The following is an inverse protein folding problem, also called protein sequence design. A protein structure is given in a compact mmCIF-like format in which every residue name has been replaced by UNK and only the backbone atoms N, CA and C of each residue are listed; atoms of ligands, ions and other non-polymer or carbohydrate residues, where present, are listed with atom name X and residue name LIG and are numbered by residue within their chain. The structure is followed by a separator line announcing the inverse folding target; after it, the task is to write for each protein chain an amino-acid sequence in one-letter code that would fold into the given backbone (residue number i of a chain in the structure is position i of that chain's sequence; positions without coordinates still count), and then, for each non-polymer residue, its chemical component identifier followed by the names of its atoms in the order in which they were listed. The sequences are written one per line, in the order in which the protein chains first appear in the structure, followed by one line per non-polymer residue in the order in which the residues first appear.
data_IF_128337747430
#
_entry.id   IF_128337747430
#
_cell.length_a   1.000
_cell.length_b   1.000
_cell.length_c   1.000
_cell.angle_alpha   90.00
_cell.angle_beta   90.00
_cell.angle_gamma   90.00
#
_symmetry.space_group_name_H-M   'P 1'
#
loop_
_entity.id
_entity.type
_entity.pdbx_description
1 polymer ?
#
# COMPACT_ATOMS: atom_id res chain seq x y z
N UNK A 1 4.16 -17.10 12.89
CA UNK A 1 4.38 -17.32 10.84
C UNK A 1 3.91 -16.46 9.95
N UNK A 2 4.61 -15.56 9.45
CA UNK A 2 4.54 -14.15 8.55
C UNK A 2 3.45 -14.96 7.28
N UNK A 3 2.58 -14.15 7.13
CA UNK A 3 1.78 -14.05 6.19
C UNK A 3 1.65 -12.89 5.57
N UNK A 4 1.27 -12.93 4.26
CA UNK A 4 0.64 -11.66 3.39
C UNK A 4 -0.74 -12.29 2.38
N UNK A 5 -1.96 -11.55 2.03
CA UNK A 5 -3.38 -11.66 2.09
C UNK A 5 -3.42 -10.11 1.49
N UNK A 6 -3.63 -10.93 -0.07
CA UNK A 6 -4.25 -9.38 -0.70
C UNK A 6 -5.77 -9.80 -0.93
N UNK A 7 -6.54 -8.71 -0.07
CA UNK A 7 -8.01 -8.47 0.67
C UNK A 7 -8.25 -8.42 -0.72
N UNK A 8 -8.20 -7.47 -1.38
CA UNK A 8 -8.51 -6.73 -2.67
C UNK A 8 -7.39 -6.82 -3.62
N UNK A 9 -7.66 -6.71 -4.57
CA UNK A 9 -6.97 -5.80 -6.33
C UNK A 9 -7.94 -5.12 -7.21
N UNK A 10 -7.32 -4.02 -7.86
CA UNK A 10 -8.14 -3.80 -8.82
C UNK A 10 -8.48 -2.16 -8.46
N UNK A 11 -8.96 -1.67 -10.06
CA UNK A 11 -9.13 0.23 -9.74
C UNK A 11 -10.54 0.19 -8.81
N UNK A 12 -11.28 -0.64 -9.03
CA UNK A 12 -12.52 -0.53 -7.71
C UNK A 12 -11.48 -0.55 -6.14
N UNK A 13 -10.78 -0.61 -5.99
CA UNK A 13 -10.02 -0.55 -4.66
C UNK A 13 -8.42 -1.94 -4.56
N UNK A 14 -7.69 -1.39 -3.73
CA UNK A 14 -6.46 -2.40 -3.46
C UNK A 14 -6.74 -2.34 -2.05
N UNK A 15 -5.91 -3.16 -0.89
CA UNK A 15 -5.45 -3.52 0.01
C UNK A 15 -4.86 -4.81 0.29
N UNK A 16 -4.12 -4.77 1.38
CA UNK A 16 -2.98 -5.89 1.33
C UNK A 16 -2.70 -6.31 2.89
N UNK A 17 -3.42 -7.52 3.36
CA UNK A 17 -3.22 -7.61 4.96
C UNK A 17 -1.36 -8.46 4.90
N UNK A 18 -0.99 -7.51 5.89
CA UNK A 18 0.35 -8.42 6.38
C UNK A 18 0.71 -8.44 7.99
N UNK A 19 0.87 -9.76 8.10
CA UNK A 19 0.51 -10.67 9.47
C UNK A 19 1.88 -10.91 9.89
N UNK A 20 2.58 -11.05 10.92
CA UNK A 20 3.93 -11.35 12.21
C UNK A 20 3.39 -12.08 13.19
N UNK A 21 3.77 -13.00 14.16
CA UNK A 21 3.45 -13.22 15.41
C UNK A 21 2.27 -12.41 16.13
N UNK A 22 1.08 -12.60 15.14
CA UNK A 22 -0.04 -12.09 16.04
C UNK A 22 -0.48 -10.67 15.95
N UNK A 23 0.76 -9.51 14.97
CA UNK A 23 0.58 -8.52 14.87
C UNK A 23 0.14 -8.25 13.15
N UNK A 24 -1.00 -7.51 13.12
CA UNK A 24 -1.95 -7.25 12.23
C UNK A 24 -1.26 -6.00 11.56
N UNK A 25 -0.92 -5.59 9.82
CA UNK A 25 -0.53 -4.56 9.54
C UNK A 25 -1.78 -4.31 8.22
N UNK A 26 -1.92 -3.46 7.56
CA UNK A 26 -2.52 -3.37 6.16
C UNK A 26 -2.17 -2.35 5.86
N UNK A 27 -1.77 -2.57 4.50
CA UNK A 27 -0.97 -1.64 3.13
C UNK A 27 -2.62 -1.44 2.01
N UNK A 28 -2.92 0.01 2.49
CA UNK A 28 -3.56 0.55 1.66
C UNK A 28 -5.57 0.35 2.08
N UNK A 29 -6.53 0.93 1.78
CA UNK A 29 -7.60 0.34 2.54
C UNK A 29 -8.03 1.18 1.21
N UNK A 30 -7.98 1.23 -0.10
CA UNK A 30 -9.04 1.40 -1.34
C UNK A 30 -10.44 1.21 -1.39
N UNK A 31 -11.03 0.66 -0.46
CA UNK A 31 -12.52 0.21 -0.26
C UNK A 31 -12.87 0.57 0.69
N UNK A 32 -14.41 1.07 0.63
CA UNK A 32 -15.02 1.47 2.18
C UNK A 32 -14.16 0.61 3.56
N UNK A 33 -13.86 1.67 4.78
CA UNK A 33 -13.56 0.84 5.44
C UNK A 33 -14.53 -0.83 6.38
N UNK A 34 -16.04 -0.25 5.98
CA UNK A 34 -17.19 -1.67 5.81
C UNK A 34 -16.51 -2.67 5.33
N UNK A 35 -16.13 -2.67 3.89
CA UNK A 35 -16.19 -3.76 3.17
C UNK A 35 -14.75 -4.51 3.68
N UNK A 36 -13.70 -3.44 3.81
CA UNK A 36 -11.98 -3.86 4.76
C UNK A 36 -12.29 -4.89 5.93
N UNK A 37 -12.86 -4.22 6.86
CA UNK A 37 -13.82 -5.11 8.25
C UNK A 37 -14.30 -5.97 7.92
N UNK A 38 -15.44 -5.87 6.62
CA UNK A 38 -15.69 -8.09 6.37
C UNK A 38 -14.82 -8.79 5.73
N UNK A 39 -13.91 -7.98 5.15
CA UNK A 39 -12.89 -8.72 4.32
C UNK A 39 -11.77 -9.57 5.26
N UNK A 40 -11.46 -8.48 7.00
CA UNK A 40 -10.32 -9.04 7.72
C UNK A 40 -11.61 -10.10 8.49
N UNK A 41 -12.37 -9.80 8.56
CA UNK A 41 -13.53 -10.68 9.57
C UNK A 41 -13.41 -11.99 8.60
N UNK A 42 -13.78 -12.31 7.66
CA UNK A 42 -13.80 -13.86 6.79
C UNK A 42 -12.97 -14.22 6.35
N UNK A 43 -11.81 -13.55 7.14
CA UNK A 43 -10.58 -14.48 7.25
C UNK A 43 -9.57 -14.42 8.44
N UNK A 44 -10.81 -13.98 9.57
CA UNK A 44 -10.51 -14.58 10.94
C UNK A 44 -9.69 -13.38 12.09
N UNK A 45 -9.16 -12.71 11.12
CA UNK A 45 -8.94 -11.14 11.72
C UNK A 45 -9.79 -10.17 12.18
N UNK A 46 -9.76 -9.90 13.20
CA UNK A 46 -10.55 -8.58 14.03
C UNK A 46 -9.98 -7.65 13.54
N UNK A 47 -10.91 -6.44 13.24
CA UNK A 47 -10.23 -4.90 12.72
C UNK A 47 -9.73 -4.46 13.65
N UNK A 48 -10.06 -4.27 14.75
CA UNK A 48 -9.48 -3.93 15.80
C UNK A 48 -7.90 -4.25 16.52
N UNK A 49 -7.55 -5.50 15.63
CA UNK A 49 -6.38 -5.83 16.05
C UNK A 49 -5.54 -5.10 15.00
N UNK A 50 -5.74 -4.04 13.98
CA UNK A 50 -4.69 -4.00 13.08
C UNK A 50 -4.22 -2.29 13.79
N UNK A 51 -2.87 -2.76 13.66
CA UNK A 51 -1.67 -2.21 14.66
C UNK A 51 -1.35 -0.71 13.68
N UNK A 52 -1.06 -1.00 12.25
CA UNK A 52 -0.86 0.38 11.45
C UNK A 52 -1.68 -0.10 10.01
N UNK A 53 -1.95 1.14 9.27
CA UNK A 53 -1.93 1.55 7.98
C UNK A 53 -1.13 2.16 6.96
N UNK A 54 0.38 1.45 6.34
CA UNK A 54 1.03 1.91 5.27
C UNK A 54 0.56 2.20 4.40
N UNK A 55 0.45 3.01 4.07
CA UNK A 55 -0.58 4.20 2.38
C UNK A 55 0.75 3.83 1.87
N UNK A 56 0.12 3.69 0.16
CA UNK A 56 1.41 3.49 -0.99
C UNK A 56 1.33 5.21 -1.77
N UNK A 57 -0.22 5.36 -1.89
CA UNK A 57 -0.55 6.80 -2.41
C UNK A 57 -1.70 7.21 -2.14
N UNK A 58 -2.06 8.40 -2.38
CA UNK A 58 -3.43 8.86 -2.19
C UNK A 58 -4.45 8.49 -3.07
N UNK A 59 -4.46 8.23 -4.34
CA UNK A 59 -5.42 8.13 -4.77
C UNK A 59 -6.53 7.09 -4.73
N UNK A 60 -7.72 7.19 -4.63
CA UNK A 60 -9.16 6.90 -4.06
C UNK A 60 -9.08 5.14 -3.83
N UNK A 61 -8.47 4.29 -4.83
CA UNK A 61 -8.64 3.13 -4.64
C UNK A 61 -7.44 2.07 -3.74
N UNK A 62 -6.92 3.62 -3.34
CA UNK A 62 -5.83 2.64 -1.95
C UNK A 62 -6.38 3.48 -0.76
N UNK A 63 -6.66 4.77 -0.45
CA UNK A 63 -7.10 5.75 0.32
C UNK A 63 -8.71 5.71 0.96
N UNK A 64 -9.32 4.97 0.23
CA UNK A 64 -11.07 5.34 0.35
C UNK A 64 -11.42 5.17 1.70
N UNK A 65 -11.01 4.30 2.19
CA UNK A 65 -11.04 3.94 3.76
C UNK A 65 -10.48 4.41 4.95
N UNK A 66 -9.41 4.80 4.58
CA UNK A 66 -8.21 4.87 5.45
C UNK A 66 -8.77 5.65 6.74
N UNK A 67 -9.47 7.14 6.29
CA UNK A 67 -9.61 7.86 7.61
C UNK A 67 -11.01 7.39 8.49
N UNK A 68 -12.06 6.87 8.00
CA UNK A 68 -13.05 6.21 8.47
C UNK A 68 -12.74 4.80 9.28
N UNK A 69 -11.62 3.70 8.93
CA UNK A 69 -10.83 2.62 9.44
C UNK A 69 -10.02 2.87 10.81
N UNK A 70 -8.99 4.33 10.61
CA UNK A 70 -7.80 5.00 11.33
C UNK A 70 -8.87 5.56 12.66
N UNK A 71 -10.00 6.15 12.44
CA UNK A 71 -10.69 6.86 13.52
C UNK A 71 -11.24 6.04 13.99
N UNK A 72 -12.18 5.10 13.46
CA UNK A 72 -12.68 3.75 14.48
C UNK A 72 -11.85 2.83 15.49
N UNK A 73 -10.74 2.48 14.94
CA UNK A 73 -9.73 2.00 15.53
C UNK A 73 -8.80 2.14 16.09
N UNK A 74 -8.38 3.29 16.10
CA UNK A 74 -7.24 4.03 16.61
C UNK A 74 -6.05 3.63 15.92
N UNK A 75 -6.08 3.37 14.75
CA UNK A 75 -5.31 2.91 14.43
C UNK A 75 -3.89 3.53 13.72
N UNK A 76 -2.91 3.91 13.75
CA UNK A 76 -1.94 4.95 12.83
C UNK A 76 -1.54 4.74 11.69
N UNK A 77 -1.52 5.76 11.05
CA UNK A 77 -1.76 5.53 9.51
C UNK A 77 0.04 5.96 9.44
N UNK A 78 0.94 5.37 8.40
CA UNK A 78 1.96 5.45 8.07
C UNK A 78 2.33 5.63 6.14
N UNK A 79 2.95 7.15 6.11
CA UNK A 79 2.93 7.63 4.67
C UNK A 79 3.86 8.28 4.33
N UNK A 80 4.32 8.94 3.66
CA UNK A 80 5.07 9.36 3.08
C UNK A 80 4.97 11.09 3.39
N UNK A 81 5.41 12.18 3.40
CA UNK A 81 4.87 13.49 3.91
C UNK A 81 4.07 14.03 2.71
N UNK A 82 4.50 13.94 1.36
CA UNK A 82 3.38 14.62 0.51
C UNK A 82 2.66 13.37 0.04
N UNK A 83 1.92 12.26 0.31
CA UNK A 83 1.20 11.25 0.24
C UNK A 83 0.04 11.97 1.24
N UNK A 84 0.61 12.12 2.30
CA UNK A 84 0.15 12.48 3.60
C UNK A 84 -1.22 13.48 3.24
N UNK A 85 -0.14 14.74 2.81
CA UNK A 85 -0.53 16.41 2.48
C UNK A 85 -1.96 16.22 1.17
N UNK A 86 -2.07 15.26 0.82
CA UNK A 86 -2.63 15.09 -0.28
C UNK A 86 -4.14 14.40 0.06
N UNK A 87 -3.37 13.11 0.83
CA UNK A 87 -4.63 12.76 1.65
C UNK A 87 -5.79 13.51 2.60
N UNK A 88 -5.15 14.97 3.02
CA UNK A 88 -5.49 15.79 3.64
C UNK A 88 -6.34 16.36 3.14
N UNK A 89 -5.67 17.20 2.02
CA UNK A 89 -6.02 17.87 0.91
C UNK A 89 -7.70 17.05 0.72
N UNK A 90 -7.64 16.06 0.28
CA UNK A 90 -8.20 15.16 -0.29
C UNK A 90 -9.75 14.86 0.89
N UNK A 91 -9.57 15.00 1.90
CA UNK A 91 -10.85 14.99 3.18
C UNK A 91 -10.63 13.52 3.74
N UNK A 92 -9.52 12.38 2.98
CA UNK A 92 -9.07 10.86 3.36
C UNK A 92 -8.21 11.05 4.37
N UNK A 93 -7.66 11.98 4.75
CA UNK A 93 -7.38 12.40 6.16
C UNK A 93 -7.55 13.31 7.07
N UNK A 94 -7.88 13.71 8.53
CA UNK A 94 -8.55 14.55 8.94
C UNK A 94 -7.13 14.87 10.34
N UNK A 95 -7.60 16.31 10.88
CA UNK A 95 -6.90 15.77 12.73
C UNK A 95 -6.89 15.11 13.36
N UNK A 96 -7.76 14.20 12.89
CA UNK A 96 -7.64 13.06 14.06
C UNK A 96 -6.88 11.60 13.84
N UNK A 97 -6.50 11.91 12.28
CA UNK A 97 -5.80 11.01 11.93
C UNK A 97 -4.11 10.85 12.50
N UNK A 98 -3.91 10.00 13.33
CA UNK A 98 -2.57 9.47 13.69
C UNK A 98 -1.34 9.05 13.09
N UNK A 99 -0.65 9.70 12.50
CA UNK A 99 -0.32 10.34 11.46
C UNK A 99 1.48 10.23 11.42
N UNK A 100 2.13 8.37 10.73
CA UNK A 100 3.45 8.91 11.04
C UNK A 100 4.08 8.38 9.79
N UNK A 101 5.15 10.03 9.80
CA UNK A 101 5.88 9.85 8.31
C UNK A 101 6.82 9.10 8.51
N UNK A 102 6.86 7.93 7.29
CA UNK A 102 7.89 6.81 6.79
C UNK A 102 8.71 7.83 5.30
N UNK A 103 10.09 8.01 5.78
CA UNK A 103 11.04 8.41 4.72
C UNK A 103 11.49 7.19 3.59
N UNK A 104 12.75 6.63 5.04
CA UNK A 104 13.24 5.26 4.31
C UNK A 104 13.32 3.98 5.23
N UNK A 105 12.68 4.41 6.27
CA UNK A 105 12.45 2.65 7.45
C UNK A 105 11.47 3.49 9.07
N UNK A 106 11.03 2.40 9.02
CA UNK A 106 10.49 2.19 10.39
C UNK A 106 10.49 0.99 11.07
N UNK A 107 10.75 1.00 12.48
CA UNK A 107 11.06 -0.25 13.37
C UNK A 107 9.67 -0.61 13.99
N UNK A 108 8.72 -1.38 14.23
CA UNK A 108 7.58 -1.67 14.94
C UNK A 108 8.35 -2.78 15.67
N UNK A 109 7.38 -3.05 17.07
CA UNK A 109 7.66 -4.29 17.87
C UNK A 109 7.81 -5.46 17.41
N UNK A 110 7.17 -6.15 16.23
CA UNK A 110 7.17 -6.69 15.41
C UNK A 110 7.51 -7.49 13.94
N UNK A 111 8.25 -6.03 13.58
CA UNK A 111 8.60 -5.85 12.06
C UNK A 111 9.20 -4.34 11.83
N UNK A 112 10.65 -4.79 10.97
CA UNK A 112 11.51 -3.51 10.16
C UNK A 112 10.59 -3.20 9.18
N UNK A 113 10.25 -2.37 8.46
CA UNK A 113 9.60 -1.80 7.17
C UNK A 113 10.21 -0.60 6.29
N UNK A 114 11.18 -1.04 5.44
CA UNK A 114 11.87 -0.68 4.84
C UNK A 114 10.97 0.33 3.46
N UNK A 115 10.73 1.66 3.25
CA UNK A 115 10.43 2.43 1.97
C UNK A 115 10.95 2.31 0.93
N UNK A 116 10.33 2.22 -0.54
CA UNK A 116 11.08 2.63 -2.13
C UNK A 116 9.91 3.10 -2.32
N UNK A 117 10.98 4.17 -3.56
CA UNK A 117 9.82 5.34 -4.50
C UNK A 117 9.46 3.84 -5.32
N UNK A 118 8.23 4.29 -5.95
CA UNK A 118 7.64 3.77 -7.63
C UNK A 118 7.78 4.98 -8.17
N UNK A 119 7.14 4.85 -9.77
CA UNK A 119 7.29 5.22 -10.65
C UNK A 119 5.68 5.48 -11.00
N UNK A 120 4.90 6.63 -10.23
CA UNK A 120 3.23 6.37 -10.69
C UNK A 120 3.01 8.13 -10.54
N UNK A 121 1.98 8.18 -11.35
CA UNK A 121 1.18 9.44 -10.98
C UNK A 121 0.98 10.03 -9.94
N UNK A 122 1.63 9.73 -9.03
CA UNK A 122 0.49 10.64 -7.76
C UNK A 122 1.56 11.44 -6.91
N UNK A 123 1.34 12.24 -5.36
CA UNK A 123 1.85 13.12 -5.35
C UNK A 123 3.64 12.37 -4.53
N UNK A 124 3.74 11.29 -4.27
CA UNK A 124 4.84 10.87 -3.89
C UNK A 124 4.06 9.08 -3.72
N UNK A 125 4.49 8.09 -4.26
CA UNK A 125 4.06 6.37 -4.46
C UNK A 125 5.52 5.74 -3.30
N UNK A 126 4.64 5.14 -2.63
CA UNK A 126 5.74 3.89 -1.66
C UNK A 126 5.40 2.41 -1.84
N UNK A 127 6.22 2.12 -2.15
CA UNK A 127 6.41 0.55 -1.95
C UNK A 127 6.83 0.33 -0.66
N UNK A 128 6.89 -0.92 -0.12
CA UNK A 128 7.02 -1.36 1.18
C UNK A 128 7.77 -2.56 0.92
N UNK A 129 8.76 -2.86 2.09
CA UNK A 129 9.37 -4.33 2.18
C UNK A 129 9.57 -4.93 3.74
N UNK A 130 8.39 -5.56 4.28
CA UNK A 130 8.26 -5.91 5.48
C UNK A 130 9.41 -6.71 5.87
N UNK A 131 10.15 -6.67 6.83
CA UNK A 131 11.38 -8.14 7.18
C UNK A 131 10.45 -8.04 8.32
N UNK A 132 10.49 -9.37 8.76
CA UNK A 132 9.52 -9.79 9.73
C UNK A 132 10.39 -10.48 11.04
N UNK A 133 9.96 -10.26 12.07
CA UNK A 133 11.32 -11.34 13.14
C UNK A 133 12.03 -12.23 13.11
N UNK A 134 10.54 -13.18 12.06
CA UNK A 134 11.05 -14.70 11.95
C UNK A 134 12.38 -15.04 10.61
N UNK A 135 12.62 -13.56 10.24
CA UNK A 135 13.81 -13.58 9.40
C UNK A 135 13.25 -13.80 7.86
N UNK A 136 11.55 -13.66 7.79
CA UNK A 136 11.48 -13.72 6.40
C UNK A 136 10.87 -11.84 5.87
N UNK A 137 10.94 -11.74 4.38
CA UNK A 137 10.13 -10.70 4.49
C UNK A 137 9.49 -10.59 3.03
N UNK A 138 8.83 -9.73 2.66
CA UNK A 138 7.98 -9.56 2.26
C UNK A 138 8.00 -8.09 1.62
N UNK A 139 8.10 -8.04 -0.13
CA UNK A 139 7.93 -6.86 -0.80
C UNK A 139 6.49 -6.58 -1.11
N UNK A 140 5.75 -5.29 -1.02
CA UNK A 140 4.49 -4.92 -1.89
C UNK A 140 5.09 -3.85 -2.56
N UNK A 141 4.56 -3.35 -4.02
CA UNK A 141 4.64 -2.68 -5.34
C UNK A 141 3.42 -2.58 -6.15
N UNK A 142 3.10 -1.94 -5.34
CA UNK A 142 1.52 -1.63 -6.55
C UNK A 142 1.81 -0.01 -7.17
N UNK A 143 1.15 -0.51 -8.46
CA UNK A 143 0.94 1.04 -9.05
C UNK A 143 2.00 1.33 -9.17
N UNK A 144 2.84 0.74 -10.34
CA UNK A 144 4.36 1.20 -10.85
C UNK A 144 4.29 0.99 -12.15
N UNK A 145 4.89 2.15 -12.80
CA UNK A 145 4.74 2.11 -14.51
C UNK A 145 5.97 1.52 -14.87
N UNK A 146 7.09 1.32 -14.06
CA UNK A 146 8.27 0.98 -14.31
C UNK A 146 9.26 0.86 -13.08
N UNK A 147 10.02 -0.29 -12.99
CA UNK A 147 10.64 -0.43 -11.64
C UNK A 147 11.88 0.43 -11.30
N UNK A 148 12.22 0.81 -10.41
CA UNK A 148 13.27 2.14 -9.88
C UNK A 148 14.34 1.15 -9.71
N UNK A 149 15.13 2.15 -9.34
CA UNK A 149 16.62 1.55 -9.38
C UNK A 149 16.45 1.55 -7.39
N UNK A 150 15.53 2.11 -6.78
CA UNK A 150 15.39 2.06 -5.39
C UNK A 150 14.60 0.79 -4.96
N UNK A 151 13.35 0.11 -5.87
CA UNK A 151 12.89 -0.96 -5.70
C UNK A 151 13.68 -2.38 -6.39
N UNK A 152 14.22 -1.83 -7.59
CA UNK A 152 15.69 -2.85 -7.75
C UNK A 152 16.19 -3.43 -6.82
N UNK A 153 17.00 -2.71 -6.31
CA UNK A 153 18.16 -2.86 -4.53
C UNK A 153 16.91 -3.71 -3.87
N UNK A 154 16.00 -3.40 -3.65
CA UNK A 154 15.51 -3.37 -2.51
C UNK A 154 14.53 -5.04 -2.55
N UNK A 155 13.53 -5.35 -3.22
CA UNK A 155 12.34 -6.09 -3.65
C UNK A 155 13.56 -7.46 -4.01
N UNK A 156 14.42 -7.54 -4.55
CA UNK A 156 14.91 -8.80 -4.69
C UNK A 156 15.44 -9.95 -3.81
N UNK A 157 15.90 -9.14 -2.11
CA UNK A 157 16.02 -9.50 -1.36
C UNK A 157 14.98 -10.00 -0.54
N UNK A 158 13.20 -10.11 -1.00
CA UNK A 158 12.21 -10.94 -0.19
C UNK A 158 12.09 -11.91 -0.57
N UNK A 159 11.42 -12.75 0.31
CA UNK A 159 11.07 -14.32 -0.07
C UNK A 159 10.38 -14.16 -0.95
N UNK A 160 8.87 -12.84 -0.64
CA UNK A 160 8.07 -12.99 -1.79
C UNK A 160 7.69 -11.77 -2.08
N UNK A 161 7.42 -11.45 -3.37
CA UNK A 161 7.24 -10.02 -4.03
C UNK A 161 5.61 -9.70 -4.39
N UNK A 162 4.72 -9.50 -4.38
CA UNK A 162 3.62 -8.48 -4.64
C UNK A 162 4.41 -7.51 -5.63
N UNK A 163 4.03 -7.70 -6.76
CA UNK A 163 4.35 -6.80 -7.76
C UNK A 163 3.03 -6.56 -8.67
N UNK A 164 2.63 -5.07 -9.21
CA UNK A 164 1.72 -5.07 -10.30
C UNK A 164 2.34 -5.15 -11.42
N UNK A 165 1.35 -6.61 -12.46
CA UNK A 165 1.74 -6.71 -13.48
C UNK A 165 -0.12 -6.76 -14.60
N UNK A 166 -0.57 -5.16 -14.90
CA UNK A 166 -1.79 -5.47 -15.29
C UNK A 166 -1.51 -5.16 -16.55
N UNK A 167 -0.85 -5.01 -17.51
CA UNK A 167 -0.60 -4.28 -18.60
C UNK A 167 0.50 -5.21 -19.31
N UNK A 168 0.38 -5.09 -20.82
CA UNK A 168 1.56 -5.63 -21.83
C UNK A 168 2.01 -4.14 -22.29
N UNK A 169 3.31 -3.94 -22.78
CA UNK A 169 3.59 -2.55 -23.55
C UNK A 169 3.41 -2.56 -24.85
N UNK A 170 3.14 -3.51 -25.76
CA UNK A 170 3.23 -4.22 -26.76
C UNK A 170 1.32 -3.65 -27.21
N UNK A 171 0.45 -4.33 -25.58
CA UNK A 171 -1.16 -3.95 -26.16
C UNK A 171 -1.52 -2.71 -25.62
N UNK A 172 -0.90 -1.95 -24.95
CA UNK A 172 -0.74 -0.83 -24.57
C UNK A 172 -0.52 0.46 -26.16
N UNK A 173 0.72 -0.09 -26.48
CA UNK A 173 0.83 0.97 -27.70
C UNK A 173 0.32 0.75 -28.73
N UNK A 174 -0.23 -0.60 -28.91
CA UNK A 174 -1.77 -1.19 -30.27
C UNK A 174 -2.58 -0.68 -29.78
N UNK A 175 -2.90 -0.70 -28.37
CA UNK A 175 -4.46 -0.74 -28.19
C UNK A 175 -5.22 1.04 -27.92
N UNK A 176 -6.62 1.10 -28.53
CA UNK A 176 -7.25 2.22 -28.49
C UNK A 176 -7.14 3.57 -27.65
N UNK A 177 -6.65 3.47 -27.04
CA UNK A 177 -5.85 4.27 -25.51
C UNK A 177 -5.65 5.34 -26.21
N UNK A 178 -6.07 6.90 -25.56
CA UNK A 178 -5.69 8.12 -26.02
C UNK A 178 -4.24 8.34 -25.51
N UNK A 179 -3.33 8.91 -26.38
CA UNK A 179 -2.07 9.16 -26.22
C UNK A 179 -1.41 8.86 -24.47
N UNK A 180 -2.04 10.23 -23.94
CA UNK A 180 -2.02 10.39 -22.38
C UNK A 180 -2.17 9.49 -21.83
N UNK A 181 -2.86 8.82 -22.13
CA UNK A 181 -3.54 7.54 -21.05
C UNK A 181 -2.70 6.43 -20.91
N UNK A 182 -2.24 6.39 -22.53
CA UNK A 182 -0.76 5.38 -22.42
C UNK A 182 -0.15 5.78 -22.04
N UNK A 183 0.72 6.80 -21.99
CA UNK A 183 1.81 7.37 -21.30
C UNK A 183 1.68 7.07 -19.36
N UNK A 184 0.53 7.33 -18.96
CA UNK A 184 0.19 7.00 -17.88
C UNK A 184 0.57 5.77 -17.39
N UNK A 185 -0.24 4.72 -18.40
CA UNK A 185 -0.50 3.32 -17.96
C UNK A 185 1.59 2.70 -17.82
N UNK A 186 2.18 3.58 -19.04
CA UNK A 186 3.82 3.11 -18.93
C UNK A 186 4.45 3.90 -17.92
N UNK A 187 4.08 5.05 -17.07
CA UNK A 187 4.79 5.29 -16.17
C UNK A 187 5.51 6.46 -16.52
N UNK A 188 5.25 7.43 -17.82
CA UNK A 188 6.09 8.30 -18.28
C UNK A 188 5.19 9.66 -17.93
#
# INVERSE_FOLDING_TARGET
MAKVCQLFSGSSGNSILVSSSGHNYLVDIGVSAKRCENALKNIGVEPGSIEGIFVTHEHTDHAKGIRVFADRYNTPVYASKLCYDELYRQGLADDKTDLNIIENHIELDSINVLSFHQSHDSADCLGYRFNFSDGRSASICTDTGFITDNAKEIMPKSDIVFIESNHEIAMVNAGSYPYILKQRILGA
#
